data_IF_846121710943
#
_entry.id   IF_846121710943
#
_cell.length_a   1.000
_cell.length_b   1.000
_cell.length_c   1.000
_cell.angle_alpha   90.00
_cell.angle_beta   90.00
_cell.angle_gamma   90.00
#
_symmetry.space_group_name_H-M   'P 1'
#
loop_
_entity.id
_entity.type
_entity.pdbx_description
1 polymer ?
#
# COMPACT_ATOMS: atom_id res chain seq x y z
N UNK A 1 -4.04 25.71 14.28
CA UNK A 1 -3.82 24.73 13.29
C UNK A 1 -2.59 25.11 12.97
N UNK A 2 -1.52 24.58 13.22
CA UNK A 2 -0.03 24.97 12.56
C UNK A 2 0.61 23.86 11.72
N UNK A 3 0.69 23.75 10.72
CA UNK A 3 1.83 23.07 9.36
C UNK A 3 3.02 22.94 10.21
N UNK A 4 3.50 22.73 11.11
CA UNK A 4 4.86 22.07 11.43
C UNK A 4 4.58 20.59 11.83
N UNK A 5 3.69 19.60 11.04
CA UNK A 5 3.72 18.56 11.12
C UNK A 5 5.69 18.20 10.47
N UNK A 6 6.34 18.37 11.32
CA UNK A 6 7.58 18.39 10.76
C UNK A 6 8.00 16.95 10.59
N UNK A 7 8.39 16.93 9.32
CA UNK A 7 8.88 15.50 8.61
C UNK A 7 9.87 15.10 9.63
N UNK A 8 9.44 14.44 10.95
CA UNK A 8 10.31 13.76 11.71
C UNK A 8 11.62 12.65 10.34
N UNK A 9 12.39 13.24 10.20
CA UNK A 9 13.35 11.93 9.32
C UNK A 9 13.39 11.33 10.06
N UNK A 10 12.52 10.46 10.45
CA UNK A 10 13.15 9.01 11.22
C UNK A 10 13.52 8.29 10.55
N UNK A 11 15.13 8.00 10.40
CA UNK A 11 15.71 6.86 9.81
C UNK A 11 15.11 5.45 9.33
N UNK A 12 14.87 5.04 8.67
CA UNK A 12 15.30 3.83 8.04
C UNK A 12 15.98 3.14 8.33
N UNK A 13 16.60 2.67 9.37
CA UNK A 13 17.80 1.93 10.04
C UNK A 13 17.27 0.75 9.09
N UNK A 14 18.04 0.43 8.16
CA UNK A 14 18.20 -1.31 7.71
C UNK A 14 17.48 -1.36 6.36
N UNK A 15 17.03 -0.60 5.99
CA UNK A 15 16.57 -0.88 4.54
C UNK A 15 17.51 -0.48 3.03
N UNK A 16 17.84 -1.04 2.25
CA UNK A 16 18.74 -1.47 1.27
C UNK A 16 17.69 0.02 0.18
N UNK A 17 18.67 0.66 -0.10
CA UNK A 17 18.00 1.71 -1.44
C UNK A 17 17.31 1.25 -2.75
N UNK A 18 19.09 0.44 -2.96
CA UNK A 18 18.70 -0.49 -4.41
C UNK A 18 17.19 -1.39 -4.52
N UNK A 19 17.36 -1.93 -2.93
CA UNK A 19 15.82 -3.06 -3.10
C UNK A 19 14.78 -2.18 -2.85
N UNK A 20 14.42 -0.98 -1.95
CA UNK A 20 13.78 -0.01 -2.06
C UNK A 20 13.27 0.38 -3.53
N UNK A 21 14.12 0.84 -4.74
CA UNK A 21 13.93 1.01 -5.74
C UNK A 21 13.48 0.28 -6.87
N UNK A 22 13.72 -1.47 -6.16
CA UNK A 22 13.30 -2.08 -6.89
C UNK A 22 12.01 -3.15 -6.42
N UNK A 23 11.71 -2.21 -5.28
CA UNK A 23 10.30 -2.74 -4.65
C UNK A 23 9.03 -1.83 -5.44
N UNK A 24 9.76 -0.45 -5.49
CA UNK A 24 8.67 0.63 -6.35
C UNK A 24 8.25 0.34 -8.09
N UNK A 25 9.22 -0.06 -8.15
CA UNK A 25 9.67 -0.81 -9.67
C UNK A 25 8.37 -1.85 -9.97
N UNK A 26 8.87 -3.04 -9.01
CA UNK A 26 7.78 -4.20 -9.24
C UNK A 26 6.36 -4.16 -8.75
N UNK A 27 5.91 -2.59 -8.39
CA UNK A 27 4.80 -2.49 -7.84
C UNK A 27 3.83 -1.53 -8.84
N UNK A 28 4.89 -0.85 -9.79
CA UNK A 28 4.11 -0.14 -11.01
C UNK A 28 4.18 -0.80 -12.11
N UNK A 29 5.14 -2.00 -12.65
CA UNK A 29 4.76 -3.17 -13.07
C UNK A 29 3.41 -4.02 -12.43
N UNK A 30 2.94 -4.42 -11.19
CA UNK A 30 1.81 -4.69 -10.37
C UNK A 30 0.65 -4.14 -11.07
N UNK A 31 0.51 -2.81 -11.17
CA UNK A 31 -0.14 -1.73 -11.70
C UNK A 31 -0.48 -1.66 -12.97
N UNK A 32 0.17 -1.85 -14.09
CA UNK A 32 -0.07 -1.87 -15.21
C UNK A 32 -0.42 -3.46 -15.81
N UNK A 33 -0.19 -4.31 -15.08
CA UNK A 33 -1.30 -5.67 -15.15
C UNK A 33 -2.19 -5.80 -14.49
N UNK A 34 -2.47 -4.57 -13.79
CA UNK A 34 -4.15 -4.60 -13.14
C UNK A 34 -5.03 -3.64 -14.03
N UNK A 35 -3.90 -2.71 -14.62
CA UNK A 35 -4.41 -1.89 -15.64
C UNK A 35 -5.08 -2.68 -16.94
N UNK A 36 -4.05 -3.49 -17.58
CA UNK A 36 -4.48 -4.41 -18.25
C UNK A 36 -6.00 -5.25 -17.91
N UNK A 37 -5.91 -5.78 -16.79
CA UNK A 37 -7.06 -6.42 -16.47
C UNK A 37 -8.42 -5.55 -16.60
N UNK A 38 -8.57 -4.26 -15.91
CA UNK A 38 -9.44 -3.43 -16.17
C UNK A 38 -9.71 -3.66 -17.52
N UNK A 39 -8.91 -3.51 -18.56
CA UNK A 39 -9.03 -3.03 -20.07
C UNK A 39 -9.56 -4.26 -20.47
N UNK A 40 -9.02 -5.44 -20.43
CA UNK A 40 -10.46 -6.91 -20.63
C UNK A 40 -11.50 -7.02 -20.17
N UNK A 41 -11.73 -6.55 -19.28
CA UNK A 41 -13.44 -6.30 -18.79
C UNK A 41 -14.11 -5.43 -19.26
N UNK A 42 -13.36 -4.46 -19.61
CA UNK A 42 -14.18 -3.24 -20.49
C UNK A 42 -14.43 -3.72 -21.98
N UNK A 43 -13.25 -4.38 -22.62
CA UNK A 43 -13.42 -4.96 -23.54
C UNK A 43 -14.65 -6.52 -24.17
N UNK A 44 -14.64 -7.06 -22.44
CA UNK A 44 -15.74 -8.26 -22.79
C UNK A 44 -17.30 -7.58 -22.49
N UNK A 45 -17.53 -6.35 -22.24
CA UNK A 45 -18.96 -5.66 -22.24
C UNK A 45 -19.38 -5.08 -23.61
N UNK A 46 -18.25 -5.58 -24.62
CA UNK A 46 -18.62 -5.25 -26.04
C UNK A 46 -19.03 -6.06 -26.91
N UNK A 47 -18.75 -7.73 -26.45
CA UNK A 47 -19.15 -8.60 -26.99
C UNK A 47 -20.16 -9.40 -27.13
N UNK A 48 -20.86 -10.26 -27.66
CA UNK A 48 -21.56 -11.12 -27.42
C UNK A 48 -21.10 -12.44 -27.15
N UNK A 49 -21.89 -13.11 -26.09
CA UNK A 49 -21.11 -14.58 -25.32
C UNK A 49 -20.55 -15.97 -26.45
N UNK A 50 -21.18 -15.28 -27.69
CA UNK A 50 -20.82 -16.81 -28.37
C UNK A 50 -19.45 -15.95 -29.78
N UNK A 51 -19.16 -15.09 -29.43
CA UNK A 51 -18.13 -15.06 -30.13
C UNK A 51 -16.75 -15.45 -30.17
N UNK A 52 -15.71 -15.92 -30.74
CA UNK A 52 -14.28 -16.13 -30.68
C UNK A 52 -13.98 -15.01 -29.95
N UNK A 53 -13.81 -13.78 -30.07
CA UNK A 53 -13.23 -12.69 -29.69
C UNK A 53 -13.80 -12.67 -27.95
N UNK A 54 -14.70 -13.03 -27.28
CA UNK A 54 -14.86 -12.78 -26.22
C UNK A 54 -14.36 -14.05 -25.65
N UNK A 55 -14.30 -15.04 -26.14
CA UNK A 55 -13.51 -16.37 -25.51
C UNK A 55 -11.90 -15.73 -25.71
N UNK A 56 -11.75 -15.12 -26.49
CA UNK A 56 -10.27 -14.50 -26.14
C UNK A 56 -10.12 -13.85 -25.41
N UNK A 57 -10.68 -13.03 -25.05
CA UNK A 57 -10.96 -12.06 -23.37
C UNK A 57 -10.34 -12.89 -22.59
N UNK A 58 -11.44 -13.81 -22.35
CA UNK A 58 -11.18 -14.58 -21.23
C UNK A 58 -10.91 -15.41 -21.39
N UNK A 59 -9.63 -15.96 -21.98
CA UNK A 59 -8.54 -16.77 -21.72
C UNK A 59 -7.22 -15.31 -21.64
N UNK A 60 -7.31 -14.69 -22.23
CA UNK A 60 -6.27 -13.31 -21.40
C UNK A 60 -6.60 -12.75 -20.38
N UNK A 61 -8.17 -12.80 -19.74
CA UNK A 61 -8.35 -12.49 -18.15
C UNK A 61 -7.61 -13.37 -17.46
N UNK A 62 -7.81 -14.78 -18.18
CA UNK A 62 -7.19 -16.17 -16.79
C UNK A 62 -5.13 -15.81 -16.75
N UNK A 63 -5.12 -15.23 -17.58
CA UNK A 63 -3.19 -15.47 -17.48
C UNK A 63 -2.83 -14.21 -17.15
N UNK A 64 -3.91 -12.88 -17.02
CA UNK A 64 -3.59 -11.87 -16.34
C UNK A 64 -3.76 -12.45 -14.86
N UNK A 65 -4.83 -13.01 -14.32
CA UNK A 65 -4.71 -13.23 -12.86
C UNK A 65 -3.81 -14.33 -12.86
N UNK A 66 -3.64 -15.05 -13.23
CA UNK A 66 -2.45 -15.96 -12.90
C UNK A 66 -1.29 -15.15 -12.70
N UNK A 67 -0.68 -14.29 -13.52
CA UNK A 67 0.36 -13.21 -13.71
C UNK A 67 0.25 -12.03 -12.30
N UNK A 68 -1.14 -11.90 -11.84
CA UNK A 68 -1.50 -11.07 -10.74
C UNK A 68 -1.05 -11.88 -9.31
N UNK A 69 -1.33 -12.98 -9.40
CA UNK A 69 -1.18 -14.00 -8.55
C UNK A 69 0.38 -14.16 -8.21
N UNK A 70 1.08 -14.47 -9.30
CA UNK A 70 2.59 -15.18 -8.69
C UNK A 70 3.06 -13.70 -8.40
N UNK A 71 2.84 -12.38 -9.41
CA UNK A 71 4.18 -11.41 -9.13
C UNK A 71 3.80 -10.99 -7.86
N UNK A 72 2.68 -10.63 -7.47
CA UNK A 72 2.10 -10.36 -5.67
C UNK A 72 2.58 -11.54 -4.70
N UNK A 73 3.01 -12.74 -5.14
CA UNK A 73 3.58 -13.06 -4.01
C UNK A 73 4.78 -13.23 -4.22
N UNK A 74 5.54 -12.46 -5.11
CA UNK A 74 7.33 -12.65 -5.06
C UNK A 74 7.41 -11.48 -4.76
N UNK A 75 6.73 -10.31 -4.98
CA UNK A 75 7.07 -9.13 -3.86
C UNK A 75 6.78 -9.22 -2.91
N UNK A 76 5.43 -10.05 -2.26
CA UNK A 76 5.44 -10.23 -0.70
C UNK A 76 7.07 -11.11 -0.44
N UNK A 77 7.31 -11.91 -1.09
CA UNK A 77 8.25 -12.80 -0.57
C UNK A 77 9.92 -12.29 -0.76
N UNK A 78 10.10 -11.55 -1.63
CA UNK A 78 11.20 -10.51 -2.10
C UNK A 78 11.31 -9.35 -1.26
N UNK A 79 9.93 -8.60 -1.11
CA UNK A 79 10.10 -7.36 -0.19
C UNK A 79 9.99 -7.52 1.07
N UNK A 80 10.06 -8.75 1.50
CA UNK A 80 9.38 -8.82 3.05
C UNK A 80 10.05 -7.97 4.17
N UNK A 81 11.62 -7.68 3.78
CA UNK A 81 11.84 -6.51 4.81
C UNK A 81 11.22 -5.19 4.81
N UNK A 82 11.29 -4.88 3.71
CA UNK A 82 10.81 -3.44 3.25
C UNK A 82 9.28 -3.26 4.17
N UNK A 83 8.27 -5.02 3.72
CA UNK A 83 6.94 -4.41 4.65
C UNK A 83 6.62 -5.25 6.03
N UNK A 84 8.02 -5.21 6.70
CA UNK A 84 7.53 -5.19 8.05
C UNK A 84 8.65 -4.06 8.79
N UNK A 85 9.63 -3.49 7.74
CA UNK A 85 9.91 -2.12 8.23
C UNK A 85 8.65 -1.31 8.15
N UNK A 86 7.79 -1.13 7.11
CA UNK A 86 6.88 -0.45 6.78
C UNK A 86 5.93 -0.72 7.98
N UNK A 87 5.59 -1.95 8.31
CA UNK A 87 4.54 -2.36 9.28
C UNK A 87 5.37 -2.07 10.94
N UNK A 88 6.03 -2.16 10.90
CA UNK A 88 6.85 -2.07 12.62
C UNK A 88 6.78 -0.11 12.57
N UNK A 89 6.95 0.81 11.58
CA UNK A 89 7.56 1.95 11.42
C UNK A 89 5.62 2.62 11.65
N UNK A 90 4.40 1.75 11.06
CA UNK A 90 3.31 2.05 11.25
C UNK A 90 2.53 1.77 12.45
N UNK A 91 3.03 0.82 13.42
CA UNK A 91 2.50 0.15 15.11
C UNK A 91 3.43 1.40 15.94
N UNK A 92 4.73 1.97 15.37
CA UNK A 92 5.33 2.80 16.43
C UNK A 92 4.79 3.78 16.24
N UNK A 93 4.55 4.33 15.12
CA UNK A 93 3.05 5.82 14.67
C UNK A 93 2.45 5.91 15.68
N UNK A 94 1.34 4.63 15.54
CA UNK A 94 0.21 4.33 16.09
C UNK A 94 0.14 4.62 17.86
N UNK A 95 1.46 3.83 18.51
CA UNK A 95 2.01 3.67 20.03
C UNK A 95 2.13 5.20 20.32
N UNK A 96 3.16 6.16 19.53
CA UNK A 96 3.10 7.04 20.29
C UNK A 96 1.90 8.30 20.14
N UNK A 97 1.48 8.01 19.09
CA UNK A 97 -0.19 8.69 19.09
C UNK A 97 -1.00 8.29 20.42
N UNK A 98 -1.24 7.34 20.56
CA UNK A 98 -1.60 6.51 21.58
C UNK A 98 -1.26 7.01 23.38
N UNK A 99 0.53 7.02 23.39
CA UNK A 99 1.00 7.86 24.28
C UNK A 99 0.50 9.53 24.34
N UNK A 100 0.99 10.39 23.11
CA UNK A 100 0.43 11.92 23.38
C UNK A 100 -0.86 11.82 23.72
N UNK A 101 -2.20 11.14 22.79
CA UNK A 101 -3.45 11.09 23.79
C UNK A 101 -3.62 10.89 25.23
N UNK A 102 -2.60 9.64 25.92
CA UNK A 102 -3.24 9.52 27.22
C UNK A 102 -2.62 10.66 27.92
N UNK A 103 -1.08 11.08 27.69
CA UNK A 103 -0.70 12.42 28.23
C UNK A 103 -1.44 13.84 28.31
N UNK A 104 -2.47 14.04 26.97
CA UNK A 104 -3.43 14.95 27.10
C UNK A 104 -4.09 14.68 28.23
N UNK A 105 -4.87 13.66 28.11
CA UNK A 105 -6.43 13.11 29.09
C UNK A 105 -5.44 13.09 30.65
N UNK A 106 -4.29 12.83 30.87
CA UNK A 106 -4.03 12.93 32.32
C UNK A 106 -3.42 14.01 32.70
N UNK A 107 -3.70 15.37 31.97
CA UNK A 107 -3.25 17.01 32.63
C UNK A 107 -4.58 17.45 33.05
N UNK A 108 -4.62 17.41 34.32
CA UNK A 108 -5.44 17.80 34.96
C UNK A 108 -6.32 19.08 34.67
N UNK A 109 -7.41 19.25 34.34
CA UNK A 109 -8.05 20.22 34.06
C UNK A 109 -7.55 21.40 35.10
N UNK A 110 -7.02 22.60 34.43
CA UNK A 110 -6.69 23.93 35.25
C UNK A 110 -7.71 24.27 35.75
N UNK A 111 -7.79 24.74 37.48
CA UNK A 111 -8.83 25.27 38.00
C UNK A 111 -8.14 26.88 37.45
N UNK A 112 -9.99 27.42 38.03
CA UNK A 112 -9.61 28.81 37.57
C UNK A 112 -8.92 29.60 38.44
N UNK A 113 -8.65 30.40 37.79
CA UNK A 113 -7.76 31.14 39.63
C UNK A 113 -8.72 32.30 39.93
N UNK A 114 -9.29 31.80 40.83
CA UNK A 114 -10.19 32.53 41.99
C UNK A 114 -9.30 33.99 42.30
N UNK A 115 -10.19 35.28 41.40
CA UNK A 115 -10.15 36.39 41.97
C UNK A 115 -10.37 37.27 42.78
#
# INVERSE_FOLDING_TARGET
MDTEDKIEATKIENINIVSLKDYFIALDELEDICDDLVECYKKEEKYYLEEDKFNMILEEESELVEALFEMSSDIKKEFKDILDAFRIRATERQRIRRVAISRELSKKPRAPKEN
#
